data_IF_101562145293
#
_entry.id   IF_101562145293
#
_cell.length_a   1.000
_cell.length_b   1.000
_cell.length_c   1.000
_cell.angle_alpha   90.00
_cell.angle_beta   90.00
_cell.angle_gamma   90.00
#
_symmetry.space_group_name_H-M   'P 1'
#
loop_
_entity.id
_entity.type
_entity.pdbx_description
1 polymer ?
#
# COMPACT_ATOMS: atom_id res chain seq x y z
N UNK A 1 -23.96 -0.79 -0.87
CA UNK A 1 -23.15 -0.64 -1.52
C UNK A 1 -22.57 -1.76 -2.38
N UNK A 2 -23.12 -1.81 -3.58
CA UNK A 2 -23.86 -2.41 -4.61
C UNK A 2 -22.63 -2.73 -5.36
N UNK A 3 -22.77 -4.30 -6.32
CA UNK A 3 -21.62 -4.66 -7.20
C UNK A 3 -21.22 -3.49 -8.39
N UNK A 4 -21.80 -2.58 -8.33
CA UNK A 4 -21.20 -1.53 -9.04
C UNK A 4 -20.05 -0.88 -9.05
N UNK A 5 -19.59 -1.02 -7.31
CA UNK A 5 -18.30 -0.18 -7.20
C UNK A 5 -17.14 -0.86 -7.30
N UNK A 6 -16.77 -2.44 -7.72
CA UNK A 6 -16.13 -2.89 -8.22
C UNK A 6 -15.05 -2.78 -9.48
N UNK A 7 -14.41 -2.26 -9.16
CA UNK A 7 -13.09 -1.78 -10.34
C UNK A 7 -12.29 -2.70 -10.67
N UNK A 8 -11.72 -2.78 -11.92
CA UNK A 8 -10.49 -3.26 -12.70
C UNK A 8 -9.58 -2.71 -11.83
N UNK A 9 -8.02 -3.41 -12.27
CA UNK A 9 -7.02 -3.03 -12.13
C UNK A 9 -6.32 -2.00 -12.47
N UNK A 10 -7.37 -1.96 -14.29
CA UNK A 10 -6.69 -1.15 -14.66
C UNK A 10 -7.34 0.44 -14.41
N UNK A 11 -8.87 0.51 -14.30
CA UNK A 11 -9.60 1.71 -13.74
C UNK A 11 -8.86 2.06 -11.81
N UNK A 12 -8.54 0.64 -11.26
CA UNK A 12 -7.44 1.59 -10.12
C UNK A 12 -6.17 2.04 -10.56
N UNK A 13 -5.65 1.54 -11.59
CA UNK A 13 -4.49 2.17 -11.63
C UNK A 13 -4.84 3.66 -12.51
N UNK A 14 -5.44 4.01 -13.06
CA UNK A 14 -5.87 5.37 -14.06
C UNK A 14 -6.31 6.59 -12.81
N UNK A 15 -6.93 5.64 -11.42
CA UNK A 15 -7.69 6.47 -10.37
C UNK A 15 -6.75 6.76 -9.26
N UNK A 16 -5.47 5.97 -9.43
CA UNK A 16 -4.07 6.30 -8.10
C UNK A 16 -3.42 6.64 -8.95
N UNK A 17 -3.05 6.68 -9.93
CA UNK A 17 -1.37 7.20 -10.73
C UNK A 17 -0.81 5.89 -10.18
N UNK A 18 -1.18 5.23 -9.84
CA UNK A 18 -0.32 3.64 -9.86
C UNK A 18 -0.16 2.86 -10.96
N UNK A 19 1.07 2.28 -11.50
CA UNK A 19 1.00 1.44 -12.64
C UNK A 19 0.27 0.05 -11.42
N UNK A 20 -0.47 -0.68 -13.34
CA UNK A 20 -0.79 -1.62 -13.03
C UNK A 20 0.10 -3.14 -12.39
N UNK A 21 1.49 -2.71 -12.50
CA UNK A 21 2.44 -3.37 -12.20
C UNK A 21 2.95 -3.04 -10.51
N UNK A 22 2.18 -2.10 -10.32
CA UNK A 22 2.87 -1.52 -8.41
C UNK A 22 1.66 -2.03 -7.87
N UNK A 23 0.67 -2.21 -8.52
CA UNK A 23 -0.65 -2.84 -7.66
C UNK A 23 -0.66 -4.57 -7.55
N UNK A 24 0.20 -4.95 -8.54
CA UNK A 24 0.78 -6.68 -9.01
C UNK A 24 1.71 -6.82 -7.98
N UNK A 25 2.54 -6.06 -7.55
CA UNK A 25 3.52 -6.14 -6.74
C UNK A 25 3.14 -5.99 -5.24
N UNK A 26 2.28 -5.06 -4.90
CA UNK A 26 1.55 -4.88 -3.76
C UNK A 26 1.03 -6.06 -3.36
N UNK A 27 -0.09 -6.93 -4.09
CA UNK A 27 -0.68 -7.82 -4.10
C UNK A 27 0.38 -9.01 -3.97
N UNK A 28 0.98 -9.54 -4.54
CA UNK A 28 2.48 -10.35 -4.11
C UNK A 28 3.04 -10.53 -3.09
N UNK A 29 3.43 -9.01 -2.28
CA UNK A 29 3.81 -8.78 -1.37
C UNK A 29 2.53 -8.65 0.25
N UNK A 30 1.56 -9.22 0.01
CA UNK A 30 0.63 -9.25 0.73
C UNK A 30 0.17 -7.66 1.40
N UNK A 31 0.65 -6.41 0.68
CA UNK A 31 -0.16 -4.92 1.12
C UNK A 31 -1.62 -4.98 0.82
N UNK A 32 -1.91 -5.79 -0.52
CA UNK A 32 -3.31 -5.49 -0.98
C UNK A 32 -3.81 -7.51 -1.15
N UNK A 33 -5.10 -7.37 -0.93
CA UNK A 33 -5.85 -8.67 -1.40
C UNK A 33 -6.89 -8.31 -1.71
N UNK A 34 -6.94 -8.36 -3.38
CA UNK A 34 -8.25 -7.28 -4.00
C UNK A 34 -9.21 -9.08 -4.28
N UNK A 35 -10.77 -8.64 -4.16
CA UNK A 35 -11.37 -9.97 -4.13
C UNK A 35 -11.69 -10.39 -6.23
N UNK A 36 -12.27 -11.85 -5.55
CA UNK A 36 -12.19 -11.89 -7.26
C UNK A 36 -13.44 -12.67 -7.04
N UNK A 37 -13.92 -12.11 -8.67
CA UNK A 37 -14.98 -12.52 -9.50
C UNK A 37 -15.35 -14.22 -9.15
N UNK A 38 -16.24 -14.86 -9.26
CA UNK A 38 -16.50 -16.26 -9.86
C UNK A 38 -15.64 -16.79 -11.28
N UNK A 39 -15.57 -16.03 -12.20
CA UNK A 39 -14.75 -15.85 -12.83
C UNK A 39 -13.04 -15.96 -13.19
N UNK A 40 -12.77 -15.73 -11.85
CA UNK A 40 -11.50 -15.34 -11.02
C UNK A 40 -10.76 -14.29 -11.51
N UNK A 41 -11.66 -13.39 -11.98
CA UNK A 41 -11.02 -12.07 -12.35
C UNK A 41 -10.85 -11.18 -10.90
N UNK A 42 -9.77 -10.31 -11.18
CA UNK A 42 -9.74 -9.27 -10.00
C UNK A 42 -11.05 -8.37 -9.60
N UNK A 43 -11.12 -7.89 -9.04
CA UNK A 43 -12.18 -6.85 -8.58
C UNK A 43 -11.34 -5.89 -7.53
N UNK A 44 -11.45 -4.79 -7.18
CA UNK A 44 -11.36 -3.68 -6.16
C UNK A 44 -12.28 -2.78 -5.81
N UNK A 45 -12.54 -2.56 -4.39
CA UNK A 45 -13.39 -2.02 -3.64
C UNK A 45 -12.92 -0.81 -3.06
N UNK A 46 -14.12 0.62 -2.99
CA UNK A 46 -13.05 1.67 -2.23
C UNK A 46 -12.35 1.61 -1.28
N UNK A 47 -12.29 0.63 -0.05
CA UNK A 47 -11.89 -0.03 0.56
C UNK A 47 -10.24 -0.17 0.14
N UNK A 48 -10.40 -0.71 -0.84
CA UNK A 48 -8.97 -0.87 -1.51
C UNK A 48 -7.92 -0.01 -1.78
N UNK A 49 -8.77 1.03 -2.15
CA UNK A 49 -7.84 2.56 -2.94
C UNK A 49 -7.79 3.33 -1.59
N UNK A 50 -8.37 3.32 -0.56
CA UNK A 50 -8.39 3.59 0.80
C UNK A 50 -6.50 2.95 1.17
N UNK A 51 -6.51 1.71 1.03
CA UNK A 51 -5.70 0.64 1.54
C UNK A 51 -4.26 1.19 0.55
N UNK A 52 -4.68 1.47 -0.57
CA UNK A 52 -3.67 2.25 -1.60
C UNK A 52 -2.88 3.45 -1.39
N UNK A 53 -3.69 4.08 -1.05
CA UNK A 53 -3.61 5.44 -0.35
C UNK A 53 -2.38 5.39 0.53
N UNK A 54 -2.77 4.97 1.91
CA UNK A 54 -2.02 4.79 3.39
C UNK A 54 -0.78 4.23 2.62
N UNK A 55 -0.82 3.26 1.64
CA UNK A 55 0.30 2.24 1.15
C UNK A 55 1.72 2.97 0.46
N UNK A 56 0.97 3.82 -0.26
CA UNK A 56 1.30 4.86 -0.87
C UNK A 56 2.42 6.61 -0.74
N UNK A 57 1.54 6.45 0.61
CA UNK A 57 2.20 7.73 1.43
C UNK A 57 3.34 6.66 2.12
N UNK A 58 3.12 6.01 2.68
CA UNK A 58 4.36 5.68 3.85
C UNK A 58 5.33 5.15 2.58
N UNK A 59 5.32 4.76 1.77
CA UNK A 59 6.33 4.56 0.22
C UNK A 59 7.17 5.74 0.20
N UNK A 60 6.27 6.86 -0.33
CA UNK A 60 6.68 8.17 -0.58
C UNK A 60 8.02 8.77 0.99
N UNK A 61 7.62 8.72 2.30
CA UNK A 61 7.76 8.97 3.61
C UNK A 61 9.14 7.74 3.84
N UNK A 62 9.67 6.63 3.01
CA UNK A 62 10.86 6.48 2.67
C UNK A 62 10.42 4.58 3.60
N UNK A 63 9.33 4.40 4.30
CA UNK A 63 8.90 3.08 4.45
C UNK A 63 9.09 2.19 3.67
N UNK A 64 9.79 0.63 4.16
CA UNK A 64 9.89 0.28 3.14
C UNK A 64 8.45 -1.07 3.45
N UNK A 65 8.47 -2.08 2.40
CA UNK A 65 7.23 -2.72 1.94
C UNK A 65 7.09 -3.08 3.24
N UNK A 66 8.19 -3.97 3.85
CA UNK A 66 7.66 -4.77 4.84
C UNK A 66 7.46 -4.16 6.31
N UNK A 67 8.00 -3.05 6.42
CA UNK A 67 7.59 -1.38 7.24
C UNK A 67 6.43 -2.21 7.34
N UNK A 68 5.66 -1.33 6.38
CA UNK A 68 4.42 -0.72 5.57
C UNK A 68 3.44 -1.97 5.92
N UNK A 69 3.66 -3.15 6.04
CA UNK A 69 2.96 -4.93 6.30
C UNK A 69 2.94 -4.99 7.43
N UNK A 70 4.18 -4.35 8.23
CA UNK A 70 3.43 -4.78 9.88
C UNK A 70 2.96 -3.91 10.41
N UNK A 71 2.63 -2.50 10.04
CA UNK A 71 1.68 -1.52 10.17
C UNK A 71 0.70 -1.57 10.21
N UNK A 72 0.14 -2.36 8.56
CA UNK A 72 -0.97 -2.63 8.44
C UNK A 72 -1.46 -3.56 9.24
N UNK A 73 -0.80 -4.53 9.49
CA UNK A 73 -1.42 -6.24 10.21
C UNK A 73 -1.34 -6.12 11.84
N UNK A 74 -1.44 -4.54 12.28
CA UNK A 74 -1.20 -4.18 13.71
C UNK A 74 -0.07 -4.55 14.21
N UNK A 75 1.24 -5.12 13.68
CA UNK A 75 2.04 -6.09 14.09
C UNK A 75 3.41 -5.14 14.15
N UNK A 76 2.95 -3.59 14.40
CA UNK A 76 4.07 -2.67 14.42
C UNK A 76 3.50 -1.38 14.52
N UNK A 77 4.04 -0.35 16.02
CA UNK A 77 3.65 0.78 16.50
C UNK A 77 4.11 2.22 15.11
N UNK A 78 3.33 2.64 15.04
CA UNK A 78 3.51 3.72 13.54
C UNK A 78 4.30 4.89 14.31
N UNK A 79 3.95 5.25 15.64
CA UNK A 79 5.30 5.87 16.28
C UNK A 79 6.30 5.82 16.42
N UNK A 80 6.77 4.24 16.92
CA UNK A 80 8.50 4.04 16.91
C UNK A 80 8.99 3.69 15.74
N UNK A 81 7.88 4.05 14.40
CA UNK A 81 8.60 3.32 13.15
C UNK A 81 8.76 5.06 12.29
N UNK A 82 8.06 5.64 13.01
CA UNK A 82 8.04 7.05 12.68
C UNK A 82 9.58 7.34 13.17
N UNK A 83 9.51 7.71 14.57
CA UNK A 83 10.97 7.76 15.49
C UNK A 83 12.07 7.10 14.70
N UNK A 84 12.08 5.58 14.39
CA UNK A 84 13.17 5.19 13.99
C UNK A 84 13.81 5.25 12.24
N UNK A 85 12.60 6.23 11.95
CA UNK A 85 12.82 6.49 10.21
C UNK A 85 13.47 8.21 10.21
N UNK A 86 13.14 9.17 11.26
CA UNK A 86 13.93 10.34 12.01
C UNK A 86 15.23 10.23 12.06
N UNK A 87 15.44 9.25 13.03
CA UNK A 87 16.72 8.48 13.44
C UNK A 87 17.82 7.75 12.42
N UNK A 88 17.08 7.56 11.47
CA UNK A 88 17.98 7.13 10.36
C UNK A 88 18.08 7.89 9.40
N UNK A 89 17.17 9.33 9.29
CA UNK A 89 17.59 9.92 8.20
C UNK A 89 18.22 11.11 8.58
N UNK A 90 18.30 11.54 9.93
CA UNK A 90 19.20 12.56 10.90
C UNK A 90 20.56 12.19 10.99
N UNK A 91 20.82 10.60 11.22
CA UNK A 91 22.33 10.04 10.89
C UNK A 91 22.77 10.11 9.54
N UNK A 92 22.30 9.85 8.68
CA UNK A 92 22.57 9.69 7.05
C UNK A 92 22.84 11.50 6.94
N UNK A 93 22.42 12.36 7.68
CA UNK A 93 22.83 13.92 7.46
C UNK A 93 23.86 14.60 8.54
N UNK A 94 24.83 13.55 9.38
CA UNK A 94 25.59 13.93 10.68
C UNK A 94 26.43 13.51 9.81
N UNK A 95 26.83 12.55 9.03
CA UNK A 95 28.06 11.70 8.47
C UNK A 95 28.84 12.38 7.22
N UNK A 96 28.21 13.96 6.78
CA UNK A 96 29.21 14.76 5.99
C UNK A 96 29.96 15.64 6.83
#
# INVERSE_FOLDING_TARGET
>A
MTKDDALTIGEVAARTGLTERALRHYEKEGLLAPSRTAAGRRFYLARDLELLAQVTAFRRAGFKVAQIRALLKGKADLARLVDAQLEALSAERGAI
#
